data_IF_028959127354
#
_entry.id   IF_028959127354
#
_cell.length_a   1.000
_cell.length_b   1.000
_cell.length_c   1.000
_cell.angle_alpha   90.00
_cell.angle_beta   90.00
_cell.angle_gamma   90.00
#
_symmetry.space_group_name_H-M   'P 1'
#
loop_
_entity.id
_entity.type
_entity.pdbx_description
1 polymer ?
#
# COMPACT_ATOMS: atom_id res chain seq x y z
N UNK A 1 -29.99 10.31 -1.72
CA UNK A 1 -29.32 9.99 -0.34
C UNK A 1 -27.84 8.79 -0.75
N UNK A 2 -26.92 9.18 -1.89
CA UNK A 2 -25.63 8.65 -2.38
C UNK A 2 -24.84 10.22 -1.99
N UNK A 3 -25.54 11.08 -2.60
CA UNK A 3 -24.55 12.28 -2.80
C UNK A 3 -24.33 13.04 -1.50
N UNK A 4 -25.04 13.01 -0.22
CA UNK A 4 -25.07 13.72 0.69
C UNK A 4 -23.12 13.10 1.61
N UNK A 5 -23.22 11.47 1.21
CA UNK A 5 -22.29 10.93 1.52
C UNK A 5 -21.31 10.96 1.52
N UNK A 6 -21.42 11.18 -0.13
CA UNK A 6 -19.76 11.32 -1.04
C UNK A 6 -19.68 12.83 -0.64
N UNK A 7 -20.54 13.56 -0.22
CA UNK A 7 -20.37 15.51 0.10
C UNK A 7 -19.70 15.35 1.34
N UNK A 8 -20.04 14.55 2.44
CA UNK A 8 -19.48 14.03 3.27
C UNK A 8 -18.03 13.58 3.54
N UNK A 9 -17.92 12.93 2.65
CA UNK A 9 -16.29 11.82 2.69
C UNK A 9 -15.65 12.79 2.45
N UNK A 10 -15.92 13.70 1.20
CA UNK A 10 -14.48 14.44 0.16
C UNK A 10 -14.91 15.86 0.99
N UNK A 11 -15.56 16.65 2.18
CA UNK A 11 -15.07 17.42 3.41
C UNK A 11 -14.58 17.02 4.43
N UNK A 12 -14.79 15.54 4.69
CA UNK A 12 -13.83 15.09 5.69
C UNK A 12 -12.62 15.13 5.35
N UNK A 13 -12.07 14.39 4.21
CA UNK A 13 -10.64 14.68 3.22
C UNK A 13 -10.17 15.47 2.81
N UNK A 14 -10.63 16.86 2.42
CA UNK A 14 -10.18 18.10 2.81
C UNK A 14 -9.90 18.66 3.74
N UNK A 15 -10.62 18.30 4.87
CA UNK A 15 -10.05 19.09 6.31
C UNK A 15 -8.86 18.07 6.78
N UNK A 16 -8.97 16.98 6.56
CA UNK A 16 -7.73 16.44 6.64
C UNK A 16 -6.02 16.74 6.04
N UNK A 17 -6.57 17.10 4.62
CA UNK A 17 -5.61 17.29 3.94
C UNK A 17 -5.24 18.95 4.56
N UNK A 18 -5.72 19.47 5.05
CA UNK A 18 -5.85 21.20 5.61
C UNK A 18 -5.11 21.01 7.01
N UNK A 19 -5.30 19.87 7.80
CA UNK A 19 -4.45 19.88 9.12
C UNK A 19 -3.13 19.16 8.93
N UNK A 20 -2.57 18.63 7.19
CA UNK A 20 -1.81 18.15 7.00
C UNK A 20 -0.79 18.97 6.53
N UNK A 21 -1.32 20.32 5.86
CA UNK A 21 -0.46 21.76 4.87
C UNK A 21 -0.15 22.78 6.03
N UNK A 22 -1.44 22.66 7.08
CA UNK A 22 -1.04 23.93 8.16
C UNK A 22 -0.69 23.67 9.50
N UNK A 23 0.71 23.29 9.04
CA UNK A 23 1.43 22.54 10.14
C UNK A 23 1.50 23.76 11.49
N UNK A 24 0.96 23.21 12.72
CA UNK A 24 0.72 23.82 13.54
C UNK A 24 2.57 24.00 14.46
N UNK A 25 2.72 25.28 14.33
CA UNK A 25 4.15 25.26 15.01
C UNK A 25 3.92 25.22 16.22
N UNK A 26 5.14 23.91 16.58
CA UNK A 26 5.86 23.82 17.97
C UNK A 26 6.99 23.30 17.56
N UNK A 27 8.25 24.41 17.41
CA UNK A 27 9.48 24.20 16.90
C UNK A 27 10.13 24.72 18.34
N UNK A 28 10.75 23.38 19.18
CA UNK A 28 12.05 24.16 20.17
C UNK A 28 13.32 24.42 19.11
N UNK A 29 14.12 25.46 19.53
CA UNK A 29 15.14 25.59 18.60
C UNK A 29 16.09 24.93 18.55
N UNK A 30 16.58 24.72 16.89
CA UNK A 30 17.96 24.76 16.27
C UNK A 30 18.75 23.76 17.74
N UNK A 31 18.89 22.31 17.20
CA UNK A 31 20.22 21.59 16.90
C UNK A 31 20.40 20.89 15.71
N UNK A 32 21.95 21.01 15.15
CA UNK A 32 21.97 20.32 14.07
C UNK A 32 22.52 19.05 14.67
N UNK A 33 21.41 18.29 14.76
CA UNK A 33 21.72 16.21 15.01
C UNK A 33 21.78 15.87 13.76
N UNK A 34 22.77 15.60 13.21
CA UNK A 34 22.57 14.25 11.97
C UNK A 34 22.27 12.83 12.47
N UNK A 35 21.47 12.65 12.99
CA UNK A 35 20.44 11.73 13.39
C UNK A 35 19.21 11.19 12.41
N UNK A 36 20.09 10.34 11.77
CA UNK A 36 18.90 10.28 10.63
C UNK A 36 17.17 10.47 10.60
N UNK A 37 16.65 11.03 10.18
CA UNK A 37 15.14 11.06 10.25
C UNK A 37 14.82 9.99 10.25
N UNK A 38 14.01 9.33 11.63
CA UNK A 38 13.22 8.17 11.43
C UNK A 38 12.09 8.54 10.79
N UNK A 39 12.46 7.65 9.66
CA UNK A 39 11.69 8.19 8.06
C UNK A 39 10.19 7.19 8.73
N UNK A 40 8.95 7.81 9.31
CA UNK A 40 7.99 7.34 9.69
C UNK A 40 7.04 6.51 8.84
N UNK A 41 7.12 5.20 9.22
CA UNK A 41 6.59 4.24 8.18
C UNK A 41 5.22 4.06 8.46
N UNK A 42 4.70 4.59 7.85
CA UNK A 42 3.08 4.55 7.98
C UNK A 42 2.86 3.80 7.31
N UNK A 43 1.62 2.88 8.06
CA UNK A 43 0.94 1.97 7.37
C UNK A 43 0.29 2.24 6.51
N UNK A 44 0.27 2.14 4.97
CA UNK A 44 -1.29 2.40 3.93
C UNK A 44 -2.46 2.02 4.90
N UNK A 45 -3.42 2.79 4.36
CA UNK A 45 -4.95 2.64 4.45
C UNK A 45 -5.38 1.61 3.02
N UNK A 46 -5.02 0.72 2.93
CA UNK A 46 -5.04 -0.38 1.81
C UNK A 46 -5.61 -1.84 2.79
N UNK A 47 -6.49 -2.20 2.43
CA UNK A 47 -7.17 -3.01 2.94
C UNK A 47 -6.14 -4.32 2.59
N UNK A 48 -5.99 -5.56 3.53
CA UNK A 48 -5.15 -6.19 3.60
C UNK A 48 -5.27 -7.51 2.10
N UNK A 49 -4.64 -8.08 1.79
CA UNK A 49 -4.47 -9.05 0.80
C UNK A 49 -4.58 -10.08 1.66
N UNK A 50 -5.98 -11.42 1.71
CA UNK A 50 -6.39 -12.55 2.30
C UNK A 50 -6.19 -13.27 0.95
N UNK A 51 -7.18 -13.02 -0.15
CA UNK A 51 -7.81 -14.06 -0.75
C UNK A 51 -7.51 -13.51 -2.05
N UNK A 52 -7.84 -14.21 -3.32
CA UNK A 52 -7.86 -14.05 -5.02
C UNK A 52 -9.08 -13.37 -5.52
N UNK A 53 -10.02 -12.67 -4.47
CA UNK A 53 -11.16 -11.73 -5.06
C UNK A 53 -10.59 -10.47 -5.14
N UNK A 54 -9.69 -10.47 -3.66
CA UNK A 54 -9.22 -8.88 -3.53
C UNK A 54 -8.43 -8.97 -4.03
N UNK A 55 -7.23 -9.47 -5.03
CA UNK A 55 -6.09 -9.51 -5.19
C UNK A 55 -5.83 -8.55 -6.59
N UNK A 56 -6.88 -8.14 -7.42
CA UNK A 56 -6.62 -6.75 -8.46
C UNK A 56 -6.77 -5.72 -7.76
N UNK A 57 -7.47 -5.18 -6.49
CA UNK A 57 -8.32 -4.42 -6.49
C UNK A 57 -7.06 -3.97 -5.58
N UNK A 58 -6.51 -4.58 -4.76
CA UNK A 58 -5.23 -4.59 -4.04
C UNK A 58 -4.16 -4.58 -4.43
N UNK A 59 -3.55 -4.47 -5.40
CA UNK A 59 -2.06 -4.76 -6.46
C UNK A 59 -2.48 -2.87 -6.90
N UNK A 60 -3.72 -2.57 -7.35
CA UNK A 60 -3.99 -1.24 -8.29
C UNK A 60 -3.99 -0.54 -6.87
N UNK A 61 -4.36 -0.74 -5.62
CA UNK A 61 -4.47 0.51 -4.57
C UNK A 61 -2.98 0.77 -3.92
N UNK A 62 -2.15 -0.67 -3.84
CA UNK A 62 -0.97 -0.62 -3.40
C UNK A 62 0.13 0.63 -4.56
N UNK A 63 0.04 -0.05 -5.72
CA UNK A 63 0.90 0.19 -6.84
C UNK A 63 0.48 1.96 -6.77
N UNK A 64 -0.58 2.56 -6.59
CA UNK A 64 -1.27 3.43 -6.84
C UNK A 64 -0.76 4.51 -5.37
N UNK A 65 -0.80 3.73 -3.74
CA UNK A 65 -0.10 4.46 -2.58
C UNK A 65 1.77 4.49 -3.03
N UNK A 66 2.12 3.24 -3.68
CA UNK A 66 3.73 3.09 -3.83
C UNK A 66 4.20 4.71 -4.63
N UNK A 67 3.28 4.50 -5.77
CA UNK A 67 3.24 5.67 -6.55
C UNK A 67 3.25 7.14 -5.86
N UNK A 68 2.48 7.26 -5.15
CA UNK A 68 2.45 8.69 -4.28
C UNK A 68 3.45 8.85 -3.39
N UNK A 69 4.05 7.86 -3.08
CA UNK A 69 5.49 8.12 -1.75
C UNK A 69 6.09 8.09 -2.47
N UNK A 70 6.83 7.94 -3.77
CA UNK A 70 8.09 8.09 -4.61
C UNK A 70 8.49 6.47 -4.30
N UNK A 71 7.86 5.34 -4.21
CA UNK A 71 8.70 4.20 -3.50
C UNK A 71 8.44 3.12 -5.19
N UNK A 72 7.51 3.74 -6.29
CA UNK A 72 6.99 3.02 -7.60
C UNK A 72 7.65 3.38 -8.21
N UNK A 73 8.79 3.02 -9.30
CA UNK A 73 9.32 3.87 -10.10
C UNK A 73 9.29 2.96 -11.68
N UNK A 74 8.82 3.87 -12.41
CA UNK A 74 8.56 3.22 -13.85
C UNK A 74 7.10 2.16 -13.61
N UNK A 75 7.62 0.39 -14.06
CA UNK A 75 6.52 -0.43 -13.86
C UNK A 75 7.07 -1.33 -12.39
N UNK A 76 7.63 -0.57 -11.82
CA UNK A 76 8.44 -1.94 -10.61
C UNK A 76 8.63 -0.57 -9.50
N UNK A 77 8.23 -1.62 -7.99
CA UNK A 77 8.73 -1.25 -6.67
C UNK A 77 10.23 -0.45 -6.62
N UNK A 78 10.22 0.26 -6.26
CA UNK A 78 11.74 0.83 -5.56
C UNK A 78 11.96 -0.38 -4.94
N UNK A 79 13.15 -1.06 -4.75
CA UNK A 79 14.21 -1.90 -3.81
C UNK A 79 14.55 -1.62 -2.78
N UNK A 80 13.95 -1.18 -1.85
CA UNK A 80 14.05 -0.99 -0.30
C UNK A 80 13.32 -1.47 0.68
N UNK A 81 13.64 -1.47 2.11
CA UNK A 81 13.61 -1.82 3.24
C UNK A 81 12.02 -1.01 3.23
N UNK A 82 12.09 -0.02 2.94
CA UNK A 82 10.72 0.76 3.09
C UNK A 82 9.29 0.30 2.40
N UNK A 83 10.01 0.10 0.91
CA UNK A 83 8.90 -0.40 0.08
C UNK A 83 8.91 -2.01 0.76
N UNK A 84 9.20 -2.85 0.70
CA UNK A 84 9.28 -4.16 1.10
C UNK A 84 8.39 -4.36 2.21
N UNK A 85 8.60 -3.28 3.73
CA UNK A 85 7.33 -3.30 4.75
C UNK A 85 6.34 -2.57 4.00
N UNK A 86 6.05 -1.99 2.88
CA UNK A 86 4.80 -0.90 2.89
C UNK A 86 3.86 -2.44 2.59
N UNK A 87 4.35 -3.18 1.37
CA UNK A 87 3.89 -4.28 0.67
C UNK A 87 3.48 -5.67 1.74
N UNK A 88 4.46 -6.22 2.61
CA UNK A 88 4.30 -7.16 3.63
C UNK A 88 3.10 -6.04 4.41
N UNK A 89 3.33 -4.98 5.08
CA UNK A 89 2.03 -4.69 5.83
C UNK A 89 0.65 -4.58 5.74
N UNK A 90 0.58 -5.04 4.26
CA UNK A 90 -0.99 -4.78 2.96
C UNK A 90 -0.92 -6.61 3.27
N UNK A 91 -0.09 -7.39 3.74
CA UNK A 91 -0.74 -8.75 3.58
C UNK A 91 -1.72 -9.20 4.91
N UNK A 92 -2.38 -10.14 4.74
CA UNK A 92 -2.94 -11.01 5.85
C UNK A 92 -1.66 -11.88 6.56
N UNK A 93 -1.31 -12.60 7.15
CA UNK A 93 -1.03 -13.07 8.26
C UNK A 93 -0.36 -14.23 7.84
N UNK A 94 -1.59 -14.93 7.17
CA UNK A 94 -1.40 -16.21 6.37
C UNK A 94 -0.79 -16.58 4.71
N UNK A 95 -0.96 -15.22 4.21
CA UNK A 95 -0.46 -14.68 2.96
C UNK A 95 1.22 -14.52 2.87
N UNK A 96 1.66 -14.29 3.96
CA UNK A 96 3.13 -14.19 3.85
C UNK A 96 3.93 -15.16 4.37
N UNK A 97 5.06 -15.34 3.63
CA UNK A 97 5.65 -16.60 3.58
C UNK A 97 7.22 -16.31 4.16
N UNK A 98 8.09 -17.26 4.63
CA UNK A 98 8.87 -17.38 5.18
C UNK A 98 9.78 -16.98 4.51
N UNK A 99 10.08 -16.67 3.34
CA UNK A 99 11.22 -16.62 1.74
C UNK A 99 11.01 -14.86 1.91
N UNK A 100 10.05 -14.86 2.33
CA UNK A 100 9.52 -13.06 1.85
C UNK A 100 10.86 -12.00 2.53
N UNK A 101 11.58 -12.99 3.60
CA UNK A 101 12.49 -12.08 4.27
C UNK A 101 13.86 -11.62 3.27
N UNK A 102 13.98 -12.67 2.05
CA UNK A 102 15.49 -12.60 1.88
C UNK A 102 14.86 -12.24 -0.07
N UNK A 103 13.63 -11.79 -0.11
CA UNK A 103 12.94 -12.02 -1.54
C UNK A 103 12.94 -10.31 -1.65
N UNK A 104 13.33 -10.72 -3.12
CA UNK A 104 13.36 -8.82 -3.56
C UNK A 104 11.58 -8.27 -3.92
N UNK A 105 11.73 -6.85 -3.94
CA UNK A 105 9.99 -6.41 -3.65
C UNK A 105 9.29 -7.03 -5.17
N UNK A 106 9.92 -7.17 -5.90
CA UNK A 106 9.67 -7.56 -7.45
C UNK A 106 9.01 -9.26 -7.21
N UNK A 107 10.10 -9.84 -6.67
CA UNK A 107 9.95 -11.48 -7.02
C UNK A 107 8.67 -11.76 -5.62
N UNK A 108 8.43 -10.79 -4.22
CA UNK A 108 7.52 -10.94 -4.03
C UNK A 108 5.84 -10.69 -4.02
N UNK A 109 5.82 -9.55 -5.56
CA UNK A 109 4.95 -9.42 -6.04
C UNK A 109 4.76 -10.06 -7.31
N UNK A 110 5.67 -10.87 -7.87
CA UNK A 110 5.42 -11.83 -8.92
C UNK A 110 5.28 -12.90 -8.26
N UNK A 111 5.60 -13.81 -7.37
CA UNK A 111 4.81 -14.83 -6.09
C UNK A 111 3.21 -14.17 -6.17
N UNK A 112 3.13 -13.31 -5.62
CA UNK A 112 1.89 -13.18 -5.21
C UNK A 112 0.79 -13.08 -6.82
N UNK A 113 1.19 -12.45 -7.44
CA UNK A 113 0.16 -12.81 -9.03
C UNK A 113 0.46 -14.11 -9.42
N UNK A 114 1.58 -14.98 -9.64
CA UNK A 114 1.16 -16.31 -10.00
C UNK A 114 0.18 -17.24 -9.18
N UNK A 115 -0.17 -16.44 -7.79
CA UNK A 115 -0.80 -17.73 -7.21
C UNK A 115 -2.10 -16.77 -6.83
N UNK A 116 -2.30 -15.81 -7.24
CA UNK A 116 -3.76 -15.03 -6.69
C UNK A 116 -4.24 -14.98 -8.31
N UNK A 117 -3.82 -14.36 -9.34
CA UNK A 117 -3.49 -14.10 -10.76
C UNK A 117 -4.49 -15.39 -11.48
N UNK A 118 -3.87 -16.63 -11.17
CA UNK A 118 -3.93 -17.83 -11.89
C UNK A 118 -5.69 -18.38 -11.58
N UNK A 119 -6.12 -18.07 -10.07
CA UNK A 119 -7.04 -18.65 -9.79
C UNK A 119 -8.62 -18.14 -10.28
N UNK A 120 -8.41 -16.64 -10.31
CA UNK A 120 -9.62 -16.44 -11.34
C UNK A 120 -10.18 -16.92 -12.50
N UNK A 121 -9.27 -17.21 -13.34
CA UNK A 121 -9.11 -17.78 -14.50
C UNK A 121 -9.78 -19.26 -14.86
N UNK A 122 -9.26 -20.08 -13.83
CA UNK A 122 -10.04 -21.29 -13.40
C UNK A 122 -11.21 -21.26 -12.87
N UNK A 123 -11.68 -20.11 -12.06
CA UNK A 123 -12.96 -20.14 -11.76
C UNK A 123 -14.36 -19.61 -12.77
N UNK A 124 -13.72 -18.58 -13.68
CA UNK A 124 -14.11 -18.19 -14.88
C UNK A 124 -14.86 -19.15 -16.09
N UNK A 125 -13.60 -20.17 -15.93
CA UNK A 125 -13.62 -22.12 -16.91
C UNK A 125 -14.71 -22.46 -16.51
N UNK A 126 -14.87 -22.87 -15.31
CA UNK A 126 -16.06 -23.65 -14.41
C UNK A 126 -17.40 -23.63 -14.52
N UNK A 127 -17.76 -22.18 -14.70
CA UNK A 127 -19.29 -21.55 -14.60
C UNK A 127 -19.36 -21.72 -16.04
N UNK A 128 -18.69 -22.13 -17.20
CA UNK A 128 -19.26 -22.36 -18.49
C UNK A 128 -19.58 -23.39 -18.86
N UNK A 129 -19.63 -24.75 -18.27
CA UNK A 129 -20.18 -25.58 -18.57
C UNK A 129 -20.62 -26.17 -17.52
#
# INVERSE_FOLDING_TARGET
MVIQFIFGFVQNLIKYIKSLIMGDTYAPPRGKSEAGEIAMVHNPPISKLGDSHGYWTWKMMLKIYLQAVGLWVGDKPKECARTKFMILSTLEVWVIRREYEDLTCQSILQDLEDRYNTLEHKHSQEILF
#
